data_IF_475387522656
#
_entry.id   IF_475387522656
#
_cell.length_a   1.000
_cell.length_b   1.000
_cell.length_c   1.000
_cell.angle_alpha   90.00
_cell.angle_beta   90.00
_cell.angle_gamma   90.00
#
_symmetry.space_group_name_H-M   'P 1'
#
loop_
_entity.id
_entity.type
_entity.pdbx_description
1 polymer ?
#
# COMPACT_ATOMS: atom_id res chain seq x y z
N UNK A 1 -24.73 -3.70 22.95
CA UNK A 1 -24.26 -2.60 22.04
C UNK A 1 -25.26 -1.52 21.70
N UNK A 2 -26.14 -1.90 21.46
CA UNK A 2 -27.76 -0.94 20.52
C UNK A 2 -27.91 0.15 21.48
N UNK A 3 -27.80 -0.38 22.91
CA UNK A 3 -28.24 0.88 24.17
C UNK A 3 -27.17 1.33 24.98
N UNK A 4 -25.98 1.03 24.67
CA UNK A 4 -24.23 1.85 24.80
C UNK A 4 -24.37 2.21 23.66
N UNK A 5 -24.54 2.50 22.64
CA UNK A 5 -24.10 3.12 21.60
C UNK A 5 -24.99 4.60 21.75
N UNK A 6 -25.81 4.87 22.56
CA UNK A 6 -26.37 6.01 22.55
C UNK A 6 -25.73 7.17 23.81
N UNK A 7 -24.90 6.76 24.31
CA UNK A 7 -24.36 7.79 25.51
C UNK A 7 -22.39 7.38 25.07
N UNK A 8 -22.00 8.55 24.92
CA UNK A 8 -20.63 8.20 24.78
C UNK A 8 -19.67 7.80 25.91
N UNK A 9 -20.06 8.50 26.89
CA UNK A 9 -19.37 7.90 28.20
C UNK A 9 -19.68 6.43 28.22
N UNK A 10 -20.94 6.21 28.11
CA UNK A 10 -21.41 4.61 28.26
C UNK A 10 -20.69 3.13 27.38
N UNK A 11 -20.28 3.79 26.22
CA UNK A 11 -19.14 3.07 25.10
C UNK A 11 -18.23 3.42 25.80
N UNK A 12 -17.51 4.73 26.69
CA UNK A 12 -15.61 4.42 26.94
C UNK A 12 -15.83 3.46 28.13
N UNK A 13 -16.79 3.41 29.19
CA UNK A 13 -16.80 2.76 30.27
C UNK A 13 -16.76 1.42 29.77
N UNK A 14 -17.81 0.85 29.03
CA UNK A 14 -17.47 -0.39 28.37
C UNK A 14 -16.63 -0.47 27.59
N UNK A 15 -15.98 -0.28 26.62
CA UNK A 15 -14.94 -0.70 26.08
C UNK A 15 -13.76 -0.80 26.96
N UNK A 16 -13.51 0.13 28.11
CA UNK A 16 -12.63 -0.46 29.45
C UNK A 16 -13.05 -1.45 30.43
N UNK A 17 -14.18 -1.66 30.39
CA UNK A 17 -14.51 -2.94 31.25
C UNK A 17 -14.21 -4.02 30.52
N UNK A 18 -14.44 -3.92 29.52
CA UNK A 18 -13.96 -5.36 28.17
C UNK A 18 -12.58 -5.53 28.42
N UNK A 19 -11.61 -4.41 28.45
CA UNK A 19 -10.15 -4.36 28.03
C UNK A 19 -9.84 -4.91 29.88
N UNK A 20 -10.38 -4.49 30.50
CA UNK A 20 -10.04 -5.14 32.42
C UNK A 20 -10.88 -6.98 32.58
N UNK A 21 -11.74 -7.12 31.99
CA UNK A 21 -12.35 -8.19 31.77
C UNK A 21 -11.12 -9.31 30.96
N UNK A 22 -11.00 -8.98 29.92
CA UNK A 22 -9.67 -9.90 28.96
C UNK A 22 -8.94 -10.01 29.53
N UNK A 23 -8.39 -8.75 30.46
CA UNK A 23 -6.90 -8.82 31.30
C UNK A 23 -6.96 -10.04 32.23
N UNK A 24 -8.17 -9.81 32.84
CA UNK A 24 -8.59 -10.30 34.12
C UNK A 24 -8.61 -12.47 33.75
N UNK A 25 -8.76 -12.27 32.66
CA UNK A 25 -9.45 -13.76 32.00
C UNK A 25 -7.74 -14.01 31.45
N UNK A 26 -7.11 -13.42 31.33
CA UNK A 26 -5.95 -13.86 30.28
C UNK A 26 -4.66 -14.19 31.63
N UNK A 27 -4.74 -13.43 32.97
CA UNK A 27 -3.97 -13.48 33.84
C UNK A 27 -4.67 -14.54 34.96
N UNK A 28 -6.08 -14.54 35.10
CA UNK A 28 -6.41 -16.20 35.60
C UNK A 28 -5.76 -17.44 34.81
N UNK A 29 -5.67 -17.32 33.52
CA UNK A 29 -5.10 -18.26 32.34
C UNK A 29 -4.02 -18.59 32.61
N UNK A 30 -2.90 -17.51 33.21
CA UNK A 30 -1.38 -17.80 33.39
C UNK A 30 -0.78 -17.04 32.25
N UNK A 31 -1.94 -16.21 31.33
CA UNK A 31 -1.01 -15.30 30.23
C UNK A 31 -0.92 -14.21 31.19
N UNK A 32 0.11 -13.45 30.29
CA UNK A 32 0.28 -11.89 29.97
C UNK A 32 -1.20 -11.03 29.98
N UNK A 33 -0.87 -9.60 31.10
CA UNK A 33 -2.07 -9.18 30.91
C UNK A 33 -2.53 -8.41 29.58
N UNK A 34 -1.30 -8.41 28.98
CA UNK A 34 -1.00 -7.95 27.20
C UNK A 34 -1.81 -8.61 26.24
N UNK A 35 -1.84 -9.68 26.54
CA UNK A 35 -2.30 -10.88 25.61
C UNK A 35 -4.18 -10.73 25.69
N UNK A 36 -4.26 -10.11 26.15
CA UNK A 36 -5.50 -9.97 27.17
C UNK A 36 -6.12 -8.82 26.51
N UNK A 37 -5.36 -7.82 27.20
CA UNK A 37 -5.93 -6.66 26.47
C UNK A 37 -5.89 -6.56 24.70
N UNK A 38 -4.79 -7.38 24.33
CA UNK A 38 -4.68 -7.22 22.34
C UNK A 38 -5.84 -7.93 22.12
N UNK A 39 -6.65 -8.94 22.74
CA UNK A 39 -8.05 -10.12 22.14
C UNK A 39 -8.85 -9.01 22.47
N UNK A 40 -9.09 -8.62 23.34
CA UNK A 40 -10.12 -7.37 24.00
C UNK A 40 -9.91 -6.17 22.79
N UNK A 41 -9.22 -5.23 22.30
CA UNK A 41 -8.56 -4.79 21.25
C UNK A 41 -9.09 -5.49 20.00
N UNK A 42 -8.99 -6.40 19.54
CA UNK A 42 -9.35 -7.00 18.18
C UNK A 42 -10.94 -7.35 18.31
N UNK A 43 -11.00 -7.71 19.57
CA UNK A 43 -12.80 -8.16 19.63
C UNK A 43 -13.43 -6.80 19.28
N UNK A 44 -12.73 -5.58 19.86
CA UNK A 44 -13.52 -4.11 19.84
C UNK A 44 -13.37 -4.09 18.27
N UNK A 45 -12.18 -3.83 17.77
CA UNK A 45 -12.15 -4.16 16.66
C UNK A 45 -13.11 -4.00 15.19
N UNK A 46 -14.02 -5.55 15.84
CA UNK A 46 -14.98 -6.23 14.62
C UNK A 46 -16.24 -5.13 14.58
N UNK A 47 -16.36 -4.27 15.92
CA UNK A 47 -17.27 -3.40 16.30
C UNK A 47 -18.03 -2.55 15.00
N UNK A 48 -19.15 -2.31 14.15
CA UNK A 48 -19.16 -0.97 13.96
C UNK A 48 -18.51 0.28 14.45
N UNK A 49 -18.37 0.25 15.84
CA UNK A 49 -18.27 1.50 16.36
C UNK A 49 -16.69 1.89 17.18
N UNK A 50 -15.87 0.89 16.78
CA UNK A 50 -14.51 0.37 16.60
C UNK A 50 -13.93 2.43 16.45
N UNK A 51 -13.99 2.85 15.38
CA UNK A 51 -13.60 4.31 15.33
C UNK A 51 -13.23 5.03 16.34
N UNK A 52 -14.65 5.18 17.07
CA UNK A 52 -15.41 6.31 18.31
C UNK A 52 -14.47 5.89 19.10
N UNK A 53 -14.56 4.41 19.60
CA UNK A 53 -14.13 4.10 21.14
C UNK A 53 -12.31 3.68 21.17
N UNK A 54 -11.84 3.97 19.57
CA UNK A 54 -10.17 3.98 19.51
C UNK A 54 -10.13 5.90 19.80
N UNK A 55 -10.57 6.57 19.09
CA UNK A 55 -10.66 7.79 19.27
C UNK A 55 -10.24 8.15 21.01
N UNK A 56 -11.18 7.56 21.93
CA UNK A 56 -11.51 7.81 23.06
C UNK A 56 -11.00 7.19 23.92
N UNK A 57 -10.18 6.07 23.60
CA UNK A 57 -8.80 5.17 24.25
C UNK A 57 -7.46 5.94 24.08
N UNK A 58 -7.41 6.77 22.78
CA UNK A 58 -6.55 7.16 22.40
C UNK A 58 -5.61 8.38 23.50
N UNK A 59 -6.37 8.88 23.99
CA UNK A 59 -5.61 10.27 25.14
C UNK A 59 -5.24 8.80 26.51
N UNK A 60 -5.80 8.03 26.70
CA UNK A 60 -5.64 6.59 27.66
C UNK A 60 -4.01 6.47 27.49
N UNK A 61 -3.81 5.39 26.22
CA UNK A 61 -2.82 4.95 25.64
C UNK A 61 -1.47 6.01 25.61
N UNK A 62 -1.74 6.83 25.23
CA UNK A 62 -0.71 7.51 24.82
C UNK A 62 -0.09 7.84 26.22
N UNK A 63 -0.81 8.52 26.94
CA UNK A 63 -0.93 8.91 28.33
C UNK A 63 0.11 7.67 29.31
N UNK A 64 -0.33 6.29 28.71
CA UNK A 64 0.06 5.28 29.56
C UNK A 64 1.48 4.78 28.75
N UNK A 65 1.40 4.90 27.60
CA UNK A 65 2.33 4.12 26.95
C UNK A 65 3.85 5.02 27.24
N UNK A 66 3.56 6.51 27.66
CA UNK A 66 4.84 6.75 28.28
C UNK A 66 5.01 6.63 29.42
N UNK A 67 4.30 6.43 30.18
CA UNK A 67 4.41 5.79 31.81
C UNK A 67 5.06 4.52 31.75
N UNK A 68 5.09 3.68 30.74
CA UNK A 68 5.21 2.64 30.64
C UNK A 68 6.72 2.54 29.93
N UNK A 69 7.03 3.28 28.48
CA UNK A 69 8.42 3.36 28.48
C UNK A 69 9.45 4.12 29.66
N UNK A 70 8.57 5.03 30.09
CA UNK A 70 9.50 5.50 31.85
C UNK A 70 9.54 4.64 32.69
N UNK A 71 9.18 3.68 32.95
CA UNK A 71 9.32 2.50 33.84
C UNK A 71 10.02 1.42 33.63
N UNK A 72 9.72 1.60 32.57
CA UNK A 72 10.89 0.23 31.27
C UNK A 72 12.37 0.66 31.42
N UNK A 73 12.74 1.70 31.33
CA UNK A 73 13.67 2.56 31.36
C UNK A 73 14.18 2.47 32.83
N UNK A 74 13.82 2.98 33.66
CA UNK A 74 14.11 2.56 35.14
C UNK A 74 14.36 1.38 35.69
N UNK A 75 13.98 0.26 35.07
CA UNK A 75 14.44 -1.12 35.28
C UNK A 75 15.64 -1.48 34.57
N UNK A 76 16.11 -1.14 33.96
CA UNK A 76 17.61 -1.12 32.75
C UNK A 76 18.24 -0.70 34.05
N UNK A 77 18.74 -2.15 34.41
CA UNK A 77 20.09 -1.93 35.61
C UNK A 77 21.55 -2.18 35.02
N UNK A 78 22.38 -1.31 34.83
CA UNK A 78 23.79 -1.31 34.32
C UNK A 78 24.45 -1.09 35.59
N UNK A 79 25.31 -2.03 35.67
CA UNK A 79 26.29 -2.57 36.77
C UNK A 79 27.78 -2.87 36.04
N UNK A 80 27.69 -3.68 34.89
CA UNK A 80 28.78 -4.07 34.38
C UNK A 80 28.36 -3.28 32.76
N UNK A 81 29.06 -2.06 32.23
CA UNK A 81 28.70 -1.73 30.95
C UNK A 81 29.00 -2.80 30.06
N UNK A 82 30.05 -3.31 30.28
CA UNK A 82 31.30 -4.30 28.94
C UNK A 82 30.37 -5.63 29.09
N UNK A 83 29.41 -6.29 30.16
CA UNK A 83 28.85 -7.16 29.56
C UNK A 83 27.29 -6.95 28.83
N UNK A 84 27.05 -6.26 28.77
CA UNK A 84 25.56 -5.57 27.90
C UNK A 84 25.71 -5.02 26.59
N UNK A 85 27.26 -4.59 26.38
CA UNK A 85 27.05 -3.65 25.02
C UNK A 85 27.24 -4.57 23.94
N UNK A 86 28.81 -6.24 24.73
CA UNK A 86 28.50 -6.55 23.51
C UNK A 86 27.46 -7.73 22.92
N UNK A 87 26.50 -8.07 23.48
CA UNK A 87 25.40 -8.88 23.68
C UNK A 87 24.06 -8.19 22.64
N UNK A 88 24.44 -6.70 23.06
CA UNK A 88 23.03 -5.94 22.76
C UNK A 88 23.93 -5.56 21.14
N UNK A 89 24.66 -5.30 21.14
CA UNK A 89 25.06 -4.52 19.62
C UNK A 89 25.22 -6.19 18.79
N UNK A 90 25.00 -7.21 18.96
CA UNK A 90 25.30 -8.25 18.14
C UNK A 90 23.57 -8.00 18.10
N UNK A 91 22.50 -8.21 19.19
CA UNK A 91 21.22 -8.22 19.00
C UNK A 91 20.64 -6.98 17.74
N UNK A 92 21.29 -5.96 18.10
CA UNK A 92 21.08 -5.19 18.04
C UNK A 92 21.25 -4.92 16.22
N UNK A 93 22.25 -5.71 15.71
CA UNK A 93 22.78 -5.98 14.84
C UNK A 93 21.57 -6.92 13.60
N UNK A 94 21.29 -8.20 14.54
CA UNK A 94 20.38 -8.89 13.96
C UNK A 94 19.08 -8.44 13.42
N UNK A 95 18.80 -7.68 14.86
CA UNK A 95 17.46 -6.37 14.49
C UNK A 95 17.41 -5.58 13.66
N UNK A 96 18.67 -4.87 12.94
CA UNK A 96 18.80 -4.13 11.62
C UNK A 96 18.92 -4.48 10.61
N UNK A 97 19.66 -5.40 10.37
CA UNK A 97 19.34 -6.12 9.50
C UNK A 97 18.92 -7.48 9.25
N UNK A 98 18.76 -8.68 10.17
CA UNK A 98 18.21 -9.82 9.26
C UNK A 98 16.38 -9.60 9.16
N UNK A 99 15.76 -8.50 10.19
CA UNK A 99 14.22 -8.12 10.18
C UNK A 99 13.85 -7.39 8.74
N UNK A 100 14.60 -6.59 8.64
CA UNK A 100 14.03 -5.87 7.22
C UNK A 100 14.12 -6.67 5.96
N UNK A 101 15.49 -7.16 6.07
CA UNK A 101 15.62 -8.58 4.78
C UNK A 101 14.35 -9.00 4.96
N UNK A 102 13.83 -9.90 6.04
CA UNK A 102 13.09 -10.70 5.97
C UNK A 102 12.09 -9.97 5.27
N UNK A 103 11.57 -8.49 5.91
CA UNK A 103 10.16 -7.85 5.00
C UNK A 103 10.02 -7.39 4.18
N UNK A 104 11.59 -7.11 3.34
CA UNK A 104 12.20 -7.11 2.32
C UNK A 104 11.77 -8.19 1.38
N UNK A 105 12.08 -9.24 1.52
CA UNK A 105 11.84 -10.43 0.99
C UNK A 105 10.16 -11.12 0.95
N UNK A 106 9.59 -10.74 2.14
CA UNK A 106 8.33 -10.89 1.97
C UNK A 106 7.24 -9.94 1.02
N UNK A 107 8.17 -8.83 1.28
CA UNK A 107 7.18 -7.12 -0.06
C UNK A 107 7.20 -7.71 -1.17
N UNK A 108 8.85 -7.98 -1.52
CA UNK A 108 8.81 -8.64 -2.92
C UNK A 108 8.55 -9.94 -3.19
N UNK A 109 8.04 -10.88 -2.29
CA UNK A 109 7.48 -12.04 -2.95
C UNK A 109 6.08 -11.65 -3.16
N UNK A 110 5.62 -10.48 -2.40
CA UNK A 110 3.96 -9.96 -2.68
C UNK A 110 3.91 -9.38 -3.79
N UNK A 111 4.99 -9.23 -4.95
CA UNK A 111 5.45 -8.51 -5.96
C UNK A 111 5.29 -7.32 -5.40
N UNK A 112 5.70 -6.49 -4.55
CA UNK A 112 5.98 -4.87 -4.45
C UNK A 112 7.74 -4.76 -5.01
N UNK A 113 7.74 -2.76 -5.57
CA UNK A 113 9.04 -2.97 -6.23
C UNK A 113 10.10 -2.37 -5.30
N UNK A 114 11.21 -2.22 -5.99
CA UNK A 114 12.49 -1.72 -4.84
C UNK A 114 12.11 -0.80 -4.11
N UNK A 115 11.69 0.46 -4.57
CA UNK A 115 11.25 1.41 -3.32
C UNK A 115 10.35 1.05 -2.50
N UNK A 116 9.05 0.52 -2.36
CA UNK A 116 8.21 0.05 -1.67
C UNK A 116 8.89 -1.54 -1.00
N UNK A 117 9.41 -2.08 -1.18
CA UNK A 117 10.14 -3.17 -0.61
C UNK A 117 10.77 -2.92 0.29
N UNK A 118 11.94 -1.38 0.11
CA UNK A 118 12.93 -1.03 0.99
C UNK A 118 12.28 -0.23 2.11
N UNK A 119 11.62 0.51 2.00
CA UNK A 119 10.94 1.68 2.36
C UNK A 119 10.02 0.78 3.46
N UNK A 120 9.29 -0.35 3.16
CA UNK A 120 8.48 -0.97 3.67
C UNK A 120 9.56 -1.88 4.93
N UNK A 121 10.74 -2.33 4.71
CA UNK A 121 11.74 -3.12 5.42
C UNK A 121 12.35 -2.33 6.64
N UNK A 122 12.90 -1.05 6.26
CA UNK A 122 13.31 0.03 6.70
C UNK A 122 11.83 0.28 7.89
N UNK A 123 11.19 0.71 7.28
CA UNK A 123 10.16 1.22 8.63
C UNK A 123 9.94 0.23 9.87
N UNK A 124 10.31 -0.72 9.41
CA UNK A 124 10.18 -1.92 10.21
C UNK A 124 11.39 -2.45 11.45
N UNK A 125 12.28 -1.18 11.28
CA UNK A 125 13.76 -1.92 11.78
C UNK A 125 13.57 -1.72 13.31
N UNK A 126 12.51 -1.05 13.75
CA UNK A 126 12.63 -1.33 15.83
C UNK A 126 12.04 -2.53 16.28
N UNK A 127 12.79 -2.68 17.54
CA UNK A 127 12.01 -4.38 18.16
C UNK A 127 10.82 -3.42 18.22
N UNK A 128 9.45 -4.21 19.07
CA UNK A 128 8.23 -4.17 18.81
C UNK A 128 8.11 -3.91 20.45
N UNK A 129 7.15 -3.09 20.50
CA UNK A 129 6.56 -2.81 22.03
C UNK A 129 6.52 -4.51 22.46
N UNK A 130 5.59 -5.09 22.14
CA UNK A 130 4.79 -5.94 22.62
C UNK A 130 6.54 -7.28 22.97
N UNK A 131 7.70 -6.89 22.19
CA UNK A 131 8.62 -7.63 22.78
C UNK A 131 8.85 -7.47 23.97
N UNK A 132 8.71 -6.25 24.45
CA UNK A 132 9.23 -5.56 25.81
C UNK A 132 8.47 -5.75 26.72
N UNK A 133 7.15 -5.81 26.70
CA UNK A 133 6.39 -6.49 27.68
C UNK A 133 6.55 -8.17 27.61
N UNK A 134 6.95 -9.07 26.52
CA UNK A 134 7.13 -10.10 26.75
C UNK A 134 8.28 -10.32 27.49
N UNK A 135 9.79 -9.96 27.75
CA UNK A 135 10.83 -9.62 28.00
C UNK A 135 10.32 -9.29 29.55
N UNK A 136 9.46 -8.11 29.27
CA UNK A 136 9.02 -8.14 30.99
C UNK A 136 8.83 -9.02 31.88
N UNK A 137 7.93 -9.39 31.36
CA UNK A 137 6.72 -10.95 31.58
C UNK A 137 8.11 -11.97 32.63
N UNK A 138 8.76 -12.16 30.98
CA UNK A 138 10.10 -13.23 31.73
C UNK A 138 10.74 -12.84 32.73
N UNK A 139 10.87 -11.50 33.36
CA UNK A 139 11.74 -10.88 34.27
C UNK A 139 11.16 -11.13 35.66
N UNK A 140 9.73 -11.22 35.74
CA UNK A 140 8.69 -11.17 36.64
C UNK A 140 8.38 -12.87 36.74
N UNK A 141 8.52 -12.99 36.08
CA UNK A 141 8.38 -15.17 36.39
C UNK A 141 9.94 -15.60 36.37
N UNK A 142 11.12 -14.48 36.52
CA UNK A 142 12.50 -15.05 36.92
C UNK A 142 12.77 -16.16 35.68
N UNK A 143 12.43 -16.21 34.50
CA UNK A 143 12.67 -16.66 33.03
C UNK A 143 14.02 -16.31 32.39
N UNK A 144 13.95 -15.16 32.80
CA UNK A 144 15.24 -14.22 32.08
C UNK A 144 15.73 -13.24 33.09
N UNK A 145 17.19 -13.19 33.11
CA UNK A 145 17.95 -12.75 34.71
C UNK A 145 17.57 -11.00 34.15
N UNK A 146 17.85 -10.15 35.37
CA UNK A 146 17.90 -8.58 34.63
C UNK A 146 18.83 -8.03 33.99
N UNK A 147 19.97 -8.82 33.87
CA UNK A 147 20.96 -8.82 32.33
C UNK A 147 20.39 -8.29 31.18
N UNK A 148 19.34 -9.67 30.85
CA UNK A 148 18.93 -9.96 29.58
C UNK A 148 17.74 -9.08 29.44
N UNK A 149 17.06 -8.77 30.40
CA UNK A 149 16.11 -8.00 30.25
C UNK A 149 16.70 -6.41 29.82
N UNK A 150 17.82 -6.03 30.34
CA UNK A 150 18.46 -5.04 30.36
C UNK A 150 18.98 -4.53 29.24
N UNK A 151 19.41 -5.73 28.21
CA UNK A 151 20.45 -5.89 26.69
C UNK A 151 19.04 -5.77 25.98
N UNK A 152 17.83 -6.45 25.60
CA UNK A 152 16.52 -6.68 25.19
C UNK A 152 16.44 -5.36 25.30
N UNK A 153 16.17 -4.25 26.66
CA UNK A 153 16.18 -3.24 26.29
C UNK A 153 16.58 -2.40 26.15
N UNK A 154 17.34 -2.14 26.47
CA UNK A 154 18.69 -0.89 25.25
C UNK A 154 18.78 -1.48 23.96
N UNK A 155 18.87 -2.52 23.41
CA UNK A 155 18.50 -2.54 21.72
C UNK A 155 16.83 -1.81 21.36
N UNK A 156 16.07 -1.84 22.25
CA UNK A 156 14.49 -1.20 21.75
C UNK A 156 14.98 0.27 21.57
N UNK A 157 15.63 1.07 22.49
CA UNK A 157 15.70 2.16 22.71
C UNK A 157 16.60 2.66 21.69
N UNK A 158 17.69 1.91 21.46
CA UNK A 158 18.16 2.27 20.38
C UNK A 158 17.60 1.92 18.71
N UNK A 159 16.97 0.81 18.66
CA UNK A 159 15.98 0.60 17.39
C UNK A 159 15.27 1.66 17.05
N UNK A 160 14.21 2.24 18.15
CA UNK A 160 13.34 2.89 17.95
C UNK A 160 14.07 4.60 17.32
N UNK A 161 15.32 4.48 18.28
CA UNK A 161 15.68 6.26 18.15
C UNK A 161 16.12 5.81 16.42
N UNK A 162 17.04 4.95 16.05
CA UNK A 162 17.08 4.91 14.87
C UNK A 162 16.05 4.89 13.60
N UNK A 163 15.08 3.88 13.86
CA UNK A 163 14.26 4.05 13.18
C UNK A 163 13.28 5.14 13.34
N UNK A 164 13.45 6.08 14.00
CA UNK A 164 12.53 7.06 13.70
C UNK A 164 13.62 8.03 12.70
N UNK A 165 14.92 8.04 12.82
CA UNK A 165 15.64 8.78 11.42
C UNK A 165 15.94 7.98 10.43
N UNK A 166 15.69 6.92 10.06
CA UNK A 166 16.01 6.00 9.08
C UNK A 166 14.63 6.38 8.47
N UNK A 167 12.93 6.46 9.16
CA UNK A 167 11.91 7.12 8.26
C UNK A 167 12.21 8.51 8.24
N UNK A 168 12.66 9.30 8.53
CA UNK A 168 12.98 10.48 8.23
C UNK A 168 13.62 11.23 6.87
N UNK A 169 14.73 9.98 6.27
CA UNK A 169 15.63 10.23 5.49
C UNK A 169 15.70 8.79 5.20
N UNK A 170 14.57 8.27 4.72
CA UNK A 170 14.43 6.74 3.48
C UNK A 170 14.74 7.35 2.67
N UNK A 171 14.26 7.89 1.83
CA UNK A 171 14.58 8.63 0.74
C UNK A 171 15.98 8.63 -0.04
N UNK A 172 16.23 9.65 0.96
CA UNK A 172 18.02 9.80 0.59
C UNK A 172 18.69 8.58 0.86
N UNK A 173 17.99 7.04 1.83
CA UNK A 173 18.88 6.05 1.97
C UNK A 173 18.54 5.26 1.03
N UNK A 174 17.36 5.24 0.04
CA UNK A 174 17.12 4.41 -0.79
C UNK A 174 17.72 4.85 -1.98
N UNK A 175 18.33 6.07 -2.00
CA UNK A 175 19.21 6.25 -3.62
C UNK A 175 20.39 5.98 -3.21
N UNK A 176 20.63 5.78 -1.78
CA UNK A 176 22.47 5.25 -1.15
C UNK A 176 22.35 3.87 -1.54
N UNK A 177 21.38 3.15 -1.77
CA UNK A 177 21.55 1.73 -1.35
C UNK A 177 20.61 0.81 -2.16
N UNK A 178 19.73 1.84 -3.43
CA UNK A 178 19.09 1.03 -4.26
C UNK A 178 20.04 0.24 -5.71
N UNK A 179 21.27 0.62 -5.76
CA UNK A 179 21.87 -0.45 -6.21
C UNK A 179 22.09 -1.83 -6.29
N UNK A 180 22.60 -2.17 -4.81
CA UNK A 180 22.32 -3.40 -4.04
C UNK A 180 20.69 -4.07 -3.75
N UNK A 181 19.74 -3.48 -4.65
CA UNK A 181 18.55 -3.79 -4.51
C UNK A 181 17.78 -4.70 -5.50
N UNK A 182 18.83 -4.25 -6.33
CA UNK A 182 18.07 -5.81 -7.74
C UNK A 182 18.27 -6.86 -7.63
N UNK A 183 18.56 -7.89 -6.49
CA UNK A 183 18.44 -9.33 -5.54
C UNK A 183 16.98 -9.17 -5.20
N UNK A 184 16.25 -8.39 -4.91
CA UNK A 184 15.11 -8.80 -4.29
C UNK A 184 14.12 -8.11 -5.50
N UNK A 185 14.33 -7.95 -6.70
CA UNK A 185 13.29 -7.49 -7.94
C UNK A 185 13.32 -9.30 -8.71
N UNK A 186 14.20 -9.77 -8.15
CA UNK A 186 14.37 -11.53 -8.62
C UNK A 186 12.87 -12.26 -7.86
N UNK A 187 12.95 -12.05 -6.96
CA UNK A 187 11.69 -12.71 -6.08
C UNK A 187 10.17 -12.48 -6.41
N UNK A 188 10.22 -10.99 -7.14
CA UNK A 188 8.61 -10.40 -7.59
C UNK A 188 8.34 -11.86 -7.88
N UNK A 189 6.85 -11.84 -7.42
CA UNK A 189 6.06 -12.96 -8.37
C UNK A 189 5.02 -12.23 -9.35
N UNK A 190 4.88 -10.72 -9.04
CA UNK A 190 4.61 -9.72 -10.49
C UNK A 190 5.39 -10.58 -11.56
N UNK A 191 4.16 -11.53 -12.45
CA UNK A 191 3.97 -11.85 -13.24
C UNK A 191 5.11 -10.82 -14.70
N UNK A 192 5.99 -11.30 -15.21
CA UNK A 192 6.62 -10.80 -15.71
C UNK A 192 5.59 -10.41 -17.26
N UNK A 193 4.60 -10.88 -17.25
CA UNK A 193 3.75 -11.00 -18.71
C UNK A 193 2.85 -9.63 -18.33
N UNK A 194 2.90 -8.77 -16.82
CA UNK A 194 2.48 -7.20 -16.50
C UNK A 194 3.19 -6.69 -17.67
N UNK A 195 4.98 -6.76 -17.50
CA UNK A 195 6.05 -6.44 -18.43
C UNK A 195 6.08 -6.38 -19.84
N UNK A 196 5.26 -7.04 -19.73
CA UNK A 196 5.23 -7.56 -21.63
C UNK A 196 4.00 -6.95 -22.55
N UNK A 197 2.67 -6.78 -21.53
CA UNK A 197 2.05 -6.34 -21.78
C UNK A 197 1.75 -4.53 -21.72
N UNK A 198 3.29 -4.22 -21.27
CA UNK A 198 3.46 -3.03 -21.72
C UNK A 198 3.00 -2.47 -23.20
N UNK A 199 2.10 -1.53 -23.10
CA UNK A 199 2.02 -0.61 -24.69
C UNK A 199 2.40 0.15 -24.47
N UNK A 200 4.01 -0.42 -24.62
CA UNK A 200 4.89 0.84 -25.90
C UNK A 200 4.18 1.84 -26.25
N UNK A 201 4.22 2.86 -25.93
CA UNK A 201 3.81 4.43 -26.74
C UNK A 201 4.31 4.15 -28.31
N UNK A 202 3.83 3.93 -29.05
CA UNK A 202 4.66 3.85 -30.24
C UNK A 202 5.00 5.38 -31.03
N UNK A 203 4.66 6.43 -29.99
CA UNK A 203 4.48 7.88 -30.50
C UNK A 203 4.26 8.82 -29.44
N UNK A 204 4.36 10.13 -29.92
CA UNK A 204 4.15 10.94 -28.36
C UNK A 204 2.88 10.87 -27.63
N UNK A 205 3.04 11.26 -26.79
CA UNK A 205 1.86 9.92 -25.65
C UNK A 205 1.97 11.28 -24.32
N UNK A 206 0.87 11.09 -23.72
CA UNK A 206 0.97 11.42 -22.11
C UNK A 206 0.45 10.97 -21.26
N UNK A 207 2.02 11.47 -19.98
CA UNK A 207 2.20 10.05 -18.76
C UNK A 207 1.15 10.47 -17.93
N UNK A 208 1.15 9.73 -17.06
CA UNK A 208 -0.43 10.09 -15.99
C UNK A 208 0.21 9.00 -15.14
N UNK A 209 0.90 10.27 -13.96
CA UNK A 209 1.46 9.22 -12.38
C UNK A 209 0.41 9.62 -11.86
N UNK A 210 0.07 8.06 -11.05
CA UNK A 210 -0.99 7.73 -10.45
C UNK A 210 -2.15 7.58 -11.19
N UNK A 211 -3.14 6.91 -10.85
CA UNK A 211 -4.41 5.94 -11.60
C UNK A 211 -5.33 5.54 -10.88
N UNK A 212 -5.84 5.94 -9.66
CA UNK A 212 -6.82 5.86 -8.78
C UNK A 212 -8.13 6.18 -9.26
N UNK A 213 -8.47 7.55 -8.80
CA UNK A 213 -9.80 8.65 -9.07
C UNK A 213 -9.56 9.67 -10.15
N UNK A 214 -8.70 10.17 -9.91
CA UNK A 214 -8.30 11.80 -10.74
C UNK A 214 -7.90 10.75 -12.10
N UNK A 215 -6.68 10.02 -11.93
CA UNK A 215 -5.95 9.82 -12.65
C UNK A 215 -6.73 8.74 -13.85
N UNK A 216 -8.07 7.78 -13.67
CA UNK A 216 -8.76 7.14 -14.27
C UNK A 216 -9.67 8.32 -15.21
N UNK A 217 -10.03 9.04 -14.48
CA UNK A 217 -10.91 9.97 -15.34
C UNK A 217 -10.29 10.78 -16.44
N UNK A 218 -8.92 11.43 -15.79
CA UNK A 218 -7.97 11.72 -17.02
C UNK A 218 -7.73 10.84 -18.09
N UNK A 219 -7.45 9.64 -18.23
CA UNK A 219 -7.16 8.80 -18.52
C UNK A 219 -8.66 8.71 -19.40
N UNK A 220 -9.93 8.44 -19.10
CA UNK A 220 -10.91 8.12 -19.57
C UNK A 220 -11.19 9.46 -20.57
N UNK A 221 -10.87 10.70 -20.23
CA UNK A 221 -10.70 12.05 -21.11
C UNK A 221 -10.12 11.94 -22.03
N UNK A 222 -8.76 11.46 -22.42
CA UNK A 222 -7.61 11.14 -23.00
C UNK A 222 -8.36 10.13 -23.93
N UNK A 223 -8.78 8.94 -23.83
CA UNK A 223 -9.58 8.15 -24.59
C UNK A 223 -10.62 8.37 -25.84
N UNK A 224 -11.29 9.43 -24.54
CA UNK A 224 -12.43 9.97 -25.81
C UNK A 224 -11.91 11.40 -26.94
N UNK A 225 -10.50 11.61 -26.71
CA UNK A 225 -9.74 12.65 -27.43
C UNK A 225 -9.07 11.51 -28.15
N UNK A 226 -9.08 10.50 -28.15
CA UNK A 226 -8.10 9.59 -29.04
C UNK A 226 -6.83 9.81 -29.33
N UNK A 227 -6.08 10.35 -27.73
CA UNK A 227 -4.79 10.62 -27.55
C UNK A 227 -4.02 9.65 -26.81
N UNK A 228 -3.03 9.00 -26.87
CA UNK A 228 -2.02 8.01 -26.90
C UNK A 228 -2.15 8.79 -25.08
N UNK A 229 -1.37 7.69 -24.09
CA UNK A 229 -0.99 7.85 -22.75
C UNK A 229 -0.46 6.56 -22.35
N UNK A 230 0.27 6.98 -21.38
CA UNK A 230 0.63 5.91 -20.67
C UNK A 230 0.53 5.86 -18.92
N UNK A 231 -0.05 5.34 -18.17
CA UNK A 231 0.00 5.40 -17.23
C UNK A 231 0.98 4.21 -15.81
N UNK A 232 1.69 4.93 -14.79
CA UNK A 232 2.08 4.48 -13.91
C UNK A 232 1.78 4.36 -12.83
N UNK A 233 2.11 3.31 -11.85
CA UNK A 233 0.68 3.37 -10.68
C UNK A 233 1.91 2.27 -9.74
N UNK A 234 2.23 2.56 -8.71
CA UNK A 234 2.97 1.73 -7.52
C UNK A 234 2.13 0.54 -6.50
N UNK A 235 0.48 0.77 -7.32
CA UNK A 235 -0.27 -0.75 -6.44
C UNK A 235 -0.26 -1.62 -7.13
N UNK A 236 0.02 -2.67 -7.08
CA UNK A 236 0.19 -3.75 -8.36
C UNK A 236 -1.48 -4.53 -8.26
N UNK A 237 -2.83 -4.08 -7.32
CA UNK A 237 -3.73 -4.54 -7.52
C UNK A 237 -4.59 -3.26 -8.69
N UNK A 238 -4.18 -2.00 -8.50
CA UNK A 238 -4.85 -1.25 -9.74
C UNK A 238 -4.16 -1.52 -10.73
N UNK A 239 -2.74 -2.07 -11.12
CA UNK A 239 -2.16 -2.29 -12.62
C UNK A 239 -2.65 -3.28 -13.30
N UNK A 240 -3.12 -4.53 -11.98
CA UNK A 240 -3.82 -5.48 -12.62
C UNK A 240 -5.04 -5.24 -12.97
N UNK A 241 -5.96 -4.58 -12.44
CA UNK A 241 -7.39 -3.57 -12.88
C UNK A 241 -7.39 -3.39 -14.26
N UNK A 242 -6.16 -2.35 -14.39
CA UNK A 242 -5.74 -1.20 -15.84
C UNK A 242 -5.73 -2.06 -16.60
N UNK A 243 -4.88 -3.10 -16.25
CA UNK A 243 -4.30 -3.97 -17.58
C UNK A 243 -5.87 -4.48 -18.30
N UNK A 244 -6.68 -5.32 -17.28
CA UNK A 244 -7.62 -6.30 -17.78
C UNK A 244 -8.49 -4.71 -18.47
N UNK A 245 -8.72 -4.12 -18.06
CA UNK A 245 -9.37 -3.10 -18.71
C UNK A 245 -8.80 -2.49 -19.75
N UNK A 246 -7.50 -3.06 -20.95
CA UNK A 246 -6.99 -2.57 -21.74
C UNK A 246 -6.16 -1.04 -21.74
N UNK A 247 -6.20 -0.28 -20.57
CA UNK A 247 -5.14 0.65 -20.38
C UNK A 247 -3.79 0.34 -20.36
N UNK A 248 -3.20 1.19 -21.24
CA UNK A 248 -1.52 1.31 -20.94
C UNK A 248 -1.28 1.75 -19.87
N UNK A 249 -0.39 0.81 -19.08
CA UNK A 249 -0.13 1.15 -17.34
C UNK A 249 1.37 0.33 -17.45
N UNK A 250 1.69 0.57 -16.73
CA UNK A 250 3.26 0.50 -16.37
C UNK A 250 3.22 0.49 -14.58
N UNK A 251 4.06 -0.76 -13.99
CA UNK A 251 3.93 -1.29 -12.74
C UNK A 251 4.69 -0.01 -11.97
N UNK A 252 5.14 0.52 -11.52
CA UNK A 252 6.05 1.62 -10.92
C UNK A 252 5.87 2.52 -10.09
N UNK A 253 7.13 3.00 -8.92
CA UNK A 253 7.06 4.24 -7.94
C UNK A 253 7.54 5.12 -8.96
N UNK A 254 7.20 6.02 -8.89
CA UNK A 254 7.44 7.68 -9.67
C UNK A 254 8.54 8.53 -9.17
N UNK A 255 8.70 8.42 -7.75
CA UNK A 255 9.90 8.42 -6.80
C UNK A 255 11.20 7.40 -7.27
N UNK A 256 10.80 6.43 -8.44
CA UNK A 256 11.67 5.52 -8.69
C UNK A 256 12.81 6.07 -10.05
N UNK A 257 13.86 6.46 -10.37
CA UNK A 257 14.39 6.91 -11.59
C UNK A 257 14.51 5.90 -12.94
N UNK A 258 14.58 4.34 -11.97
CA UNK A 258 14.74 3.50 -13.33
C UNK A 258 12.95 3.48 -13.97
N UNK A 259 12.04 3.82 -13.20
CA UNK A 259 10.70 3.81 -13.91
C UNK A 259 10.49 5.29 -14.51
N UNK A 260 11.18 6.60 -14.17
CA UNK A 260 10.83 7.75 -15.09
C UNK A 260 11.88 7.30 -16.34
N UNK A 261 12.72 6.70 -16.13
CA UNK A 261 13.60 6.37 -17.91
C UNK A 261 12.98 5.42 -19.00
N UNK A 262 12.10 4.38 -17.64
CA UNK A 262 10.51 3.71 -18.73
C UNK A 262 9.30 4.71 -19.33
N UNK A 263 9.40 5.57 -18.69
CA UNK A 263 8.07 6.29 -19.22
C UNK A 263 8.55 7.47 -20.51
N UNK A 264 9.65 7.51 -21.05
CA UNK A 264 9.92 7.94 -22.00
C UNK A 264 9.92 9.75 -22.44
N UNK A 265 10.24 9.71 -20.86
CA UNK A 265 9.35 11.53 -20.61
C UNK A 265 9.82 12.26 -21.79
N UNK A 266 11.42 11.91 -22.74
CA UNK A 266 11.60 12.71 -23.87
C UNK A 266 10.86 12.84 -24.68
N UNK A 267 9.64 11.88 -25.04
CA UNK A 267 8.65 12.35 -26.10
C UNK A 267 7.27 12.52 -25.31
N UNK A 268 7.20 12.73 -24.40
CA UNK A 268 5.63 12.68 -23.82
C UNK A 268 5.49 14.62 -24.31
N UNK A 269 3.68 14.40 -24.52
CA UNK A 269 3.33 15.54 -24.60
C UNK A 269 2.91 16.07 -23.67
N UNK A 270 2.48 15.61 -22.57
CA UNK A 270 2.46 16.19 -21.52
C UNK A 270 2.96 15.36 -20.51
N UNK A 271 3.04 16.02 -19.40
CA UNK A 271 2.95 15.07 -17.70
C UNK A 271 1.90 15.28 -16.90
N UNK A 272 1.16 14.86 -16.47
CA UNK A 272 -0.07 14.95 -15.29
C UNK A 272 0.53 13.87 -14.28
N UNK A 273 0.72 14.66 -13.29
CA UNK A 273 0.85 13.90 -11.86
C UNK A 273 -0.08 14.24 -10.40
N UNK A 274 -1.37 13.08 -10.47
CA UNK A 274 -2.02 12.69 -9.28
C UNK A 274 -1.93 12.04 -8.15
N UNK A 275 -0.23 12.15 -8.10
CA UNK A 275 0.13 11.81 -6.64
C UNK A 275 0.51 12.92 -5.51
N UNK A 276 -0.10 13.06 -4.60
CA UNK A 276 -0.23 13.47 -3.39
C UNK A 276 1.53 14.06 -3.07
N UNK A 277 2.30 13.03 -3.10
CA UNK A 277 3.77 13.64 -2.53
C UNK A 277 4.63 14.53 -3.42
N UNK A 278 5.13 15.50 -2.22
CA UNK A 278 5.78 16.40 -2.78
C UNK A 278 7.03 15.84 -3.35
N UNK A 279 8.07 15.21 -2.92
CA UNK A 279 8.74 14.88 -3.36
C UNK A 279 9.03 14.10 -4.48
N UNK A 280 8.18 13.10 -4.96
CA UNK A 280 8.12 12.46 -5.88
C UNK A 280 7.51 13.53 -6.90
N UNK A 281 6.57 14.28 -6.86
CA UNK A 281 6.42 15.41 -8.22
C UNK A 281 7.33 16.22 -8.26
N UNK A 282 8.37 16.84 -7.26
CA UNK A 282 9.23 17.52 -7.80
C UNK A 282 10.34 16.68 -8.62
N UNK A 283 10.70 15.47 -8.35
CA UNK A 283 11.52 14.50 -9.72
C UNK A 283 10.83 14.15 -10.29
N UNK A 284 9.42 13.92 -10.29
CA UNK A 284 8.83 13.70 -11.97
C UNK A 284 8.98 15.53 -12.82
N UNK A 285 8.98 16.11 -12.07
CA UNK A 285 8.88 17.87 -12.95
C UNK A 285 10.27 18.19 -12.83
N UNK A 286 11.35 17.71 -12.60
CA UNK A 286 12.55 17.99 -12.51
C UNK A 286 13.38 17.11 -13.73
N UNK A 287 12.97 15.69 -13.79
CA UNK A 287 13.44 15.10 -15.24
C UNK A 287 12.74 15.35 -16.29
N UNK A 288 10.99 15.40 -16.10
CA UNK A 288 10.46 16.35 -17.10
C UNK A 288 11.30 17.79 -18.05
N UNK A 289 11.69 18.20 -17.53
CA UNK A 289 11.87 19.59 -17.30
C UNK A 289 13.67 19.66 -18.14
N UNK A 290 14.51 18.22 -17.25
CA UNK A 290 15.44 18.28 -17.83
C UNK A 290 15.90 17.60 -19.04
N UNK A 291 14.51 17.07 -19.17
CA UNK A 291 14.50 16.33 -21.12
C UNK A 291 14.16 17.34 -21.92
N UNK A 292 12.77 18.34 -21.30
CA UNK A 292 12.19 18.75 -22.33
C UNK A 292 11.45 19.99 -21.68
N UNK A 293 12.08 21.61 -21.49
CA UNK A 293 11.57 22.59 -20.69
C UNK A 293 9.85 23.30 -21.35
N UNK A 294 9.97 22.69 -22.30
CA UNK A 294 8.21 23.05 -23.31
C UNK A 294 7.53 21.89 -23.18
N UNK A 295 7.86 20.23 -22.57
CA UNK A 295 6.38 19.68 -21.81
C UNK A 295 5.94 20.32 -20.85
N UNK A 296 4.38 20.52 -21.07
CA UNK A 296 3.22 21.15 -19.95
C UNK A 296 3.30 19.50 -18.94
N UNK A 297 3.52 20.11 -17.38
CA UNK A 297 3.19 19.68 -16.34
C UNK A 297 2.75 19.58 -15.61
N UNK A 298 1.49 18.93 -15.38
CA UNK A 298 0.09 19.30 -14.13
C UNK A 298 0.47 18.54 -12.75
N UNK A 299 0.89 19.15 -12.05
CA UNK A 299 0.59 17.82 -10.84
C UNK A 299 -0.56 18.67 -9.85
N UNK A 300 -0.55 17.21 -8.35
CA UNK A 300 -1.20 18.12 -7.57
C UNK A 300 -0.62 18.09 -6.37
N UNK A 301 -0.97 19.20 -5.32
CA UNK A 301 -0.25 19.36 -4.14
C UNK A 301 -1.78 19.05 -3.02
N UNK A 302 -0.96 19.08 -1.81
CA UNK A 302 -1.82 18.54 -0.64
C UNK A 302 -2.29 19.54 -0.22
N UNK A 303 -1.57 21.08 -0.12
CA UNK A 303 -1.67 22.54 0.18
C UNK A 303 -1.19 23.82 -0.66
N UNK A 304 -1.39 24.55 0.04
CA UNK A 304 -0.97 25.57 -1.12
C UNK A 304 0.22 26.17 -0.83
N UNK A 305 1.11 25.80 0.33
CA UNK A 305 2.75 25.53 0.23
C UNK A 305 3.26 24.76 -0.53
N UNK A 306 2.94 23.51 -0.65
CA UNK A 306 3.54 22.39 -1.55
C UNK A 306 3.01 23.43 -2.96
N UNK A 307 2.13 23.81 -3.03
CA UNK A 307 1.62 24.04 -4.72
C UNK A 307 2.64 25.00 -4.96
N UNK A 308 3.23 26.43 -4.18
CA UNK A 308 3.90 27.33 -4.08
C UNK A 308 5.32 26.36 -4.77
N UNK A 309 5.79 25.97 -3.81
CA UNK A 309 7.17 25.02 -4.07
C UNK A 309 7.58 24.44 -5.39
N UNK A 310 5.75 23.67 -5.63
CA UNK A 310 6.06 22.52 -7.22
C UNK A 310 6.13 23.82 -8.39
N UNK A 311 5.43 25.19 -8.14
CA UNK A 311 5.87 25.99 -8.93
C UNK A 311 7.23 26.77 -9.27
N UNK A 312 7.80 26.81 -7.87
CA UNK A 312 9.18 27.25 -8.10
C UNK A 312 9.93 26.34 -9.54
N UNK A 313 9.88 24.58 -8.70
CA UNK A 313 10.79 23.54 -9.33
C UNK A 313 10.30 23.76 -10.96
N UNK A 314 9.24 24.24 -11.21
CA UNK A 314 8.75 24.32 -12.73
C UNK A 314 7.19 23.62 -13.39
N UNK A 315 6.95 23.21 -12.15
CA UNK A 315 5.34 22.72 -12.91
C UNK A 315 4.63 23.96 -13.82
N UNK A 316 3.97 23.84 -14.42
CA UNK A 316 2.96 24.89 -15.11
C UNK A 316 1.57 24.73 -14.81
N UNK A 317 0.88 23.83 -13.85
CA UNK A 317 -0.11 23.77 -13.31
C UNK A 317 0.40 23.18 -12.15
N UNK A 318 -0.59 24.07 -11.13
CA UNK A 318 -0.87 22.71 -9.83
C UNK A 318 -2.12 23.12 -9.18
N UNK A 319 -2.61 21.51 -9.25
CA UNK A 319 -3.73 21.28 -8.78
C UNK A 319 -3.95 21.02 -7.29
N UNK A 320 -4.75 21.70 -6.18
CA UNK A 320 -4.64 22.06 -5.15
C UNK A 320 -6.48 21.29 -4.65
N UNK A 321 -6.60 20.06 -4.48
CA UNK A 321 -8.04 19.42 -4.49
C UNK A 321 -9.13 19.98 -3.32
N UNK A 322 -8.17 20.28 -2.48
CA UNK A 322 -9.55 20.38 -1.66
C UNK A 322 -9.52 21.80 -1.27
N UNK A 323 -8.83 22.91 -2.11
CA UNK A 323 -8.86 23.97 -2.57
C UNK A 323 -10.15 24.71 -3.68
N UNK A 324 -10.31 23.72 -4.42
CA UNK A 324 -11.11 23.03 -5.53
C UNK A 324 -12.43 23.30 -5.03
N UNK A 325 -12.53 21.76 -4.43
CA UNK A 325 -13.83 21.04 -3.60
C UNK A 325 -14.91 22.67 -2.99
N UNK A 326 -13.60 23.62 -2.25
CA UNK A 326 -14.14 24.68 -1.48
C UNK A 326 -14.81 25.44 -2.47
N UNK A 327 -14.28 25.92 -3.64
CA UNK A 327 -14.56 26.73 -5.16
C UNK A 327 -15.74 25.78 -5.00
N UNK A 328 -16.07 24.99 -5.96
CA UNK A 328 -17.21 23.99 -6.20
C UNK A 328 -18.39 24.59 -5.16
N UNK A 329 -18.71 24.17 -3.46
CA UNK A 329 -19.25 23.96 -2.77
C UNK A 329 -19.79 25.82 -2.66
N UNK A 330 -18.52 26.46 -2.44
CA UNK A 330 -19.07 28.01 -2.98
C UNK A 330 -20.00 28.56 -4.13
N UNK A 331 -19.64 27.90 -5.09
CA UNK A 331 -20.37 28.33 -6.19
C UNK A 331 -21.74 27.77 -6.02
N UNK A 332 -22.12 26.35 -5.64
CA UNK A 332 -23.02 26.11 -5.24
C UNK A 332 -24.20 26.90 -4.54
N UNK A 333 -23.46 26.99 -3.04
CA UNK A 333 -24.43 28.02 -2.11
C UNK A 333 -24.25 29.51 -2.90
N UNK A 334 -23.62 29.87 -3.98
CA UNK A 334 -24.24 31.39 -4.67
C UNK A 334 -25.41 30.99 -4.87
N UNK A 335 -25.48 29.77 -6.32
CA UNK A 335 -26.21 29.78 -6.82
C UNK A 335 -27.65 29.59 -5.93
N UNK A 336 -27.39 28.56 -4.68
CA UNK A 336 -28.62 28.33 -4.13
C UNK A 336 -29.14 29.67 -3.43
N UNK A 337 -28.42 30.81 -3.02
CA UNK A 337 -28.62 31.94 -2.53
C UNK A 337 -29.77 32.59 -3.52
N UNK A 338 -29.21 32.08 -4.75
CA UNK A 338 -29.96 32.99 -6.00
C UNK A 338 -31.59 32.46 -6.18
N UNK A 339 -31.53 31.32 -6.31
CA UNK A 339 -32.45 29.97 -6.52
C UNK A 339 -32.49 29.02 -5.64
N UNK A 340 -33.57 28.76 -4.89
CA UNK A 340 -33.56 27.45 -3.80
C UNK A 340 -33.97 26.48 -4.61
N UNK A 341 -34.28 26.58 -5.48
CA UNK A 341 -34.47 25.09 -6.61
C UNK A 341 -33.40 24.51 -7.82
N UNK A 342 -32.30 25.83 -7.56
CA UNK A 342 -30.91 25.15 -8.11
C UNK A 342 -30.26 24.25 -7.32
N UNK A 343 -30.27 24.02 -5.61
CA UNK A 343 -29.59 22.83 -5.46
C UNK A 343 -30.29 21.14 -5.90
N UNK A 344 -31.66 21.47 -5.83
CA UNK A 344 -32.21 20.03 -6.50
C UNK A 344 -32.07 19.94 -7.88
N UNK A 345 -32.11 20.87 -8.74
CA UNK A 345 -31.81 20.19 -9.90
C UNK A 345 -29.98 19.67 -10.15
N UNK A 346 -29.22 20.78 -9.33
CA UNK A 346 -27.14 20.08 -9.37
C UNK A 346 -27.69 18.60 -9.07
N UNK A 347 -28.95 18.49 -7.59
CA UNK A 347 -28.19 17.21 -7.16
C UNK A 347 -29.03 15.82 -7.80
N UNK A 348 -30.22 16.57 -9.06
CA UNK A 348 -30.61 15.50 -9.71
C UNK A 348 -29.58 15.11 -11.20
N UNK A 349 -28.70 16.34 -11.71
CA UNK A 349 -27.19 16.02 -12.27
C UNK A 349 -26.56 15.40 -11.88
N UNK A 350 -25.84 15.62 -10.57
CA UNK A 350 -24.75 14.93 -10.19
C UNK A 350 -25.01 13.20 -9.75
N UNK A 351 -26.45 13.27 -9.17
CA UNK A 351 -26.46 11.84 -9.01
C UNK A 351 -26.78 10.63 -10.28
N UNK A 352 -27.34 11.67 -11.55
CA UNK A 352 -27.03 11.04 -12.78
C UNK A 352 -25.65 11.19 -13.37
N UNK A 353 -24.44 11.66 -12.84
CA UNK A 353 -23.86 11.41 -13.36
C UNK A 353 -22.61 10.53 -12.53
N UNK A 354 -22.87 10.24 -11.36
CA UNK A 354 -22.41 9.01 -10.27
C UNK A 354 -22.98 7.72 -10.69
N UNK A 355 -23.87 7.53 -11.35
CA UNK A 355 -24.54 6.50 -11.57
C UNK A 355 -24.19 5.93 -12.98
N UNK A 356 -23.89 7.12 -13.92
CA UNK A 356 -23.15 6.47 -15.24
C UNK A 356 -21.54 6.00 -14.79
N UNK A 357 -20.78 6.51 -13.67
CA UNK A 357 -19.55 6.25 -13.33
C UNK A 357 -19.56 4.87 -12.59
N UNK A 358 -20.83 4.78 -11.80
CA UNK A 358 -20.89 3.11 -11.53
C UNK A 358 -21.27 2.13 -12.48
N UNK A 359 -21.63 2.72 -13.35
CA UNK A 359 -22.72 1.83 -14.47
C UNK A 359 -21.66 1.30 -15.37
N UNK A 360 -20.33 2.57 -15.99
CA UNK A 360 -18.87 1.91 -16.80
C UNK A 360 -18.10 1.22 -16.51
N UNK A 361 -17.98 1.54 -14.93
CA UNK A 361 -17.83 0.30 -13.99
C UNK A 361 -17.80 -1.32 -14.22
N UNK A 362 -19.32 -1.07 -13.50
CA UNK A 362 -19.77 -2.46 -13.93
C UNK A 362 -20.00 -3.35 -15.26
N UNK A 363 -20.26 -2.46 -16.32
CA UNK A 363 -20.55 -3.12 -17.39
C UNK A 363 -19.02 -3.30 -18.25
N UNK A 364 -17.89 -2.78 -17.59
CA UNK A 364 -16.29 -3.25 -17.51
C UNK A 364 -16.22 -4.12 -17.02
N UNK A 365 -16.51 -4.66 -15.96
CA UNK A 365 -16.51 -5.81 -15.11
C UNK A 365 -17.35 -6.93 -15.06
N UNK A 366 -18.61 -7.10 -16.52
CA UNK A 366 -19.29 -8.08 -16.87
C UNK A 366 -18.93 -8.16 -18.11
N UNK A 367 -18.92 -6.95 -19.09
CA UNK A 367 -17.83 -7.92 -20.41
C UNK A 367 -16.66 -8.22 -20.17
N UNK A 368 -16.17 -8.16 -19.22
CA UNK A 368 -14.82 -8.88 -18.65
C UNK A 368 -15.08 -10.25 -18.70
N UNK A 369 -15.84 -10.20 -17.31
CA UNK A 369 -16.50 -11.74 -16.79
C UNK A 369 -17.34 -12.45 -18.08
N UNK A 370 -17.84 -12.11 -19.00
CA UNK A 370 -17.87 -12.46 -20.23
C UNK A 370 -17.16 -13.04 -20.98
N UNK A 371 -16.11 -12.23 -20.93
CA UNK A 371 -15.09 -12.54 -22.06
C UNK A 371 -13.96 -13.76 -21.34
N UNK A 372 -14.23 -13.58 -20.28
CA UNK A 372 -13.01 -14.87 -19.28
C UNK A 372 -13.64 -15.71 -19.52
N UNK A 373 -14.70 -16.06 -19.46
CA UNK A 373 -16.00 -17.05 -19.52
C UNK A 373 -15.86 -17.73 -20.88
N UNK A 374 -15.66 -16.66 -21.84
CA UNK A 374 -15.42 -17.39 -23.39
C UNK A 374 -14.14 -17.87 -23.52
N UNK A 375 -13.11 -17.41 -22.95
CA UNK A 375 -11.97 -17.56 -23.03
C UNK A 375 -11.28 -19.13 -22.47
N UNK A 376 -12.36 -19.29 -21.16
CA UNK A 376 -12.08 -20.36 -20.49
C UNK A 376 -12.90 -21.41 -21.26
N UNK A 377 -14.08 -21.79 -21.74
CA UNK A 377 -14.95 -22.44 -22.18
C UNK A 377 -14.12 -22.56 -23.90
N UNK A 378 -13.55 -21.28 -24.09
CA UNK A 378 -12.71 -21.87 -26.07
C UNK A 378 -11.67 -22.70 -25.74
N UNK A 379 -10.84 -22.36 -24.56
CA UNK A 379 -9.17 -22.79 -23.90
C UNK A 379 -10.25 -24.47 -23.61
N UNK A 380 -11.40 -24.80 -22.89
CA UNK A 380 -11.49 -26.10 -22.45
C UNK A 380 -12.08 -27.26 -23.52
N UNK A 381 -12.54 -26.42 -24.59
CA UNK A 381 -13.28 -27.08 -26.26
C UNK A 381 -11.32 -27.67 -26.81
N UNK A 382 -10.58 -26.07 -26.84
CA UNK A 382 -9.54 -27.04 -27.58
C UNK A 382 -9.03 -27.77 -26.70
N UNK A 383 -8.93 -28.14 -25.38
CA UNK A 383 -8.25 -28.82 -24.67
C UNK A 383 -8.84 -30.73 -24.93
N UNK A 384 -10.36 -30.47 -24.68
CA UNK A 384 -11.23 -31.43 -25.39
C UNK A 384 -10.78 -31.97 -26.80
N UNK A 385 -10.50 -31.12 -27.96
CA UNK A 385 -10.34 -31.92 -28.94
C UNK A 385 -9.35 -32.09 -29.13
N UNK A 386 -7.91 -31.48 -28.38
CA UNK A 386 -6.47 -32.27 -28.41
C UNK A 386 -6.57 -33.69 -27.57
N UNK A 387 -7.21 -33.66 -27.01
CA UNK A 387 -7.37 -35.32 -26.06
C UNK A 387 -8.60 -36.09 -26.81
N UNK A 388 -9.22 -35.90 -28.00
CA UNK A 388 -10.07 -36.25 -28.96
C UNK A 388 -9.41 -37.12 -29.97
N UNK A 389 -8.31 -36.10 -30.34
CA UNK A 389 -7.54 -36.34 -31.24
C UNK A 389 -6.46 -37.34 -30.66
N UNK A 390 -5.92 -37.05 -29.81
CA UNK A 390 -4.89 -38.24 -28.85
C UNK A 390 -5.55 -39.57 -28.88
N UNK A 391 -6.86 -39.64 -28.41
CA UNK A 391 -7.31 -40.48 -28.03
C UNK A 391 -7.76 -41.64 -29.29
N UNK A 392 -8.45 -40.84 -30.28
CA UNK A 392 -8.65 -41.42 -31.59
C UNK A 392 -7.32 -41.89 -32.39
N UNK A 393 -6.47 -41.32 -32.03
CA UNK A 393 -4.89 -42.23 -32.84
C UNK A 393 -4.69 -42.90 -31.63
N UNK A 394 -4.73 -43.03 -30.46
CA UNK A 394 -3.89 -44.51 -29.68
C UNK A 394 -4.80 -45.18 -29.93
N UNK A 395 -6.22 -45.87 -30.16
CA UNK A 395 -6.76 -46.61 -30.86
C UNK A 395 -6.93 -46.86 -31.94
N UNK A 396 -6.80 -46.16 -33.22
CA UNK A 396 -6.13 -46.77 -34.34
C UNK A 396 -4.73 -47.19 -34.03
N UNK A 397 -3.61 -46.95 -33.76
CA UNK A 397 -2.52 -47.56 -33.22
C UNK A 397 -2.94 -49.20 -32.46
N UNK A 398 -3.55 -48.87 -32.04
CA UNK A 398 -3.58 -50.81 -31.14
C UNK A 398 -4.51 -51.80 -32.40
N UNK A 399 -5.74 -50.63 -33.03
CA UNK A 399 -6.25 -51.94 -33.98
C UNK A 399 -5.17 -52.44 -35.19
N UNK A 400 -4.35 -51.67 -35.47
CA UNK A 400 -3.47 -51.73 -36.60
C UNK A 400 -2.74 -52.96 -36.15
N UNK A 401 -1.88 -53.18 -34.47
CA UNK A 401 -1.47 -53.86 -34.09
C UNK A 401 -2.01 -55.40 -33.96
N UNK A 402 -3.16 -55.38 -33.64
CA UNK A 402 -4.09 -56.63 -33.27
C UNK A 402 -3.98 -57.33 -34.49
N UNK A 403 -4.34 -56.50 -35.75
CA UNK A 403 -4.20 -57.15 -37.34
C UNK A 403 -3.51 -57.56 -37.96
N UNK A 404 -1.96 -57.79 -37.35
CA UNK A 404 -0.82 -58.02 -37.44
C UNK A 404 -0.19 -59.71 -36.76
N UNK A 405 -0.89 -59.91 -36.17
CA UNK A 405 -0.47 -61.43 -35.22
C UNK A 405 -1.47 -62.52 -35.23
N UNK A 406 -1.84 -62.60 -36.59
CA UNK A 406 -2.95 -63.58 -36.86
C UNK A 406 -2.63 -64.30 -38.20
N UNK A 407 -1.28 -63.98 -38.88
CA UNK A 407 -0.71 -64.73 -39.98
C UNK A 407 0.56 -64.98 -39.94
N UNK A 408 1.23 -65.54 -39.39
CA UNK A 408 2.36 -66.60 -39.47
C UNK A 408 2.71 -67.45 -38.17
#
# INVERSE_FOLDING_TARGET
FKIISKSHELMFLTALSFFFLFSKISEMSGFSVAIGAFIAGMSIATFPYNLEIVGKVRSLRDFFAIIFFVSLGMEIFITDVTQIILPSLALLLIVIIAKPLVMMLVTSLLGYGRRVTFLTGISLLQVSEFSLIIAMQGLVTEQISPIVFSEIALVAVISITLTAYTIKYDNNLYHLLSENLWFFERFSTIDKTLEHKIIEPKTRHTVIAGCHRMGYSIAKTLDKLGKDYVIVDFNPENVKSLIKEGMPCIYGDVGDIDVLEKLHLEKADMVISTVADDEDNMLLISETKYHNKNIPVIVTAENMREALELYDYGADYVIVPRMMSGVVVSDIVEGYMKDIHNLERLRQKHVSELLKVEHEKTLSQYEFSFVTSIEEKLHQDHHGVAEHIKHHKKQHHESHEEGHKGSK
#
